data_IF_937576262759
#
_entry.id   IF_937576262759
#
_cell.length_a   1.000
_cell.length_b   1.000
_cell.length_c   1.000
_cell.angle_alpha   90.00
_cell.angle_beta   90.00
_cell.angle_gamma   90.00
#
_symmetry.space_group_name_H-M   'P 1'
#
loop_
_entity.id
_entity.type
_entity.pdbx_description
1 polymer ?
#
# COMPACT_ATOMS: atom_id res chain seq x y z
N UNK A 1 -18.34 1.54 -19.40
CA UNK A 1 -18.95 -0.61 -19.07
C UNK A 1 -19.59 -0.76 -19.07
N UNK A 2 -20.28 -1.94 -19.21
CA UNK A 2 -21.59 -2.55 -19.09
C UNK A 2 -21.45 -3.48 -17.84
N UNK A 3 -22.48 -2.73 -16.94
CA UNK A 3 -22.30 -3.44 -15.49
C UNK A 3 -22.98 -4.86 -15.59
N UNK A 4 -23.45 -5.14 -16.56
CA UNK A 4 -24.61 -6.25 -16.87
C UNK A 4 -23.99 -7.62 -17.38
N UNK A 5 -22.33 -6.97 -17.79
CA UNK A 5 -21.38 -8.38 -19.00
C UNK A 5 -21.10 -9.39 -17.73
N UNK A 6 -21.43 -10.41 -18.15
CA UNK A 6 -20.55 -11.28 -17.45
C UNK A 6 -19.13 -11.28 -17.57
N UNK A 7 -19.15 -11.45 -15.55
CA UNK A 7 -17.65 -11.67 -15.81
C UNK A 7 -16.94 -12.89 -15.97
N UNK A 8 -16.72 -13.61 -16.96
CA UNK A 8 -16.04 -14.66 -17.10
C UNK A 8 -15.12 -14.51 -18.52
N UNK A 9 -14.55 -15.03 -19.25
CA UNK A 9 -13.38 -15.17 -20.23
C UNK A 9 -13.99 -14.42 -21.61
N UNK A 10 -15.50 -14.69 -21.89
CA UNK A 10 -15.88 -14.11 -23.03
C UNK A 10 -15.86 -12.60 -22.32
N UNK A 11 -15.64 -11.85 -21.75
CA UNK A 11 -15.34 -10.77 -21.21
C UNK A 11 -13.83 -9.95 -21.57
N UNK A 12 -13.19 -11.19 -22.01
CA UNK A 12 -11.93 -10.61 -22.51
C UNK A 12 -11.50 -10.35 -23.83
N UNK A 13 -12.34 -11.10 -24.53
CA UNK A 13 -12.10 -11.02 -25.85
C UNK A 13 -11.83 -9.95 -27.04
N UNK A 14 -12.29 -9.30 -26.33
CA UNK A 14 -12.12 -7.89 -26.78
C UNK A 14 -10.82 -7.33 -26.37
N UNK A 15 -9.95 -8.00 -26.01
CA UNK A 15 -8.31 -7.71 -25.24
C UNK A 15 -7.80 -7.97 -25.44
N UNK A 16 -6.84 -7.28 -26.02
CA UNK A 16 -5.34 -8.42 -26.15
C UNK A 16 -4.38 -8.12 -25.66
N UNK A 17 -3.68 -8.95 -24.90
CA UNK A 17 -3.07 -8.65 -24.12
C UNK A 17 -1.50 -8.70 -24.55
N UNK A 18 -0.57 -7.47 -24.69
CA UNK A 18 0.93 -7.72 -25.35
C UNK A 18 2.01 -7.79 -24.01
N UNK A 19 2.60 -8.86 -23.81
CA UNK A 19 3.71 -8.74 -22.94
C UNK A 19 4.91 -9.37 -23.31
N UNK A 20 5.60 -8.67 -23.58
CA UNK A 20 6.62 -9.01 -24.70
C UNK A 20 7.51 -9.92 -23.55
N UNK A 21 8.39 -10.62 -24.30
CA UNK A 21 9.29 -11.64 -23.09
C UNK A 21 10.60 -10.70 -22.66
N UNK A 22 11.44 -10.44 -21.38
CA UNK A 22 11.90 -9.71 -20.53
C UNK A 22 11.64 -8.81 -20.58
N UNK A 23 10.11 -8.47 -20.02
CA UNK A 23 9.30 -7.04 -19.36
C UNK A 23 9.95 -7.40 -18.24
N UNK A 24 9.32 -6.59 -17.21
CA UNK A 24 8.92 -6.83 -15.56
C UNK A 24 7.59 -7.74 -15.81
N UNK A 25 6.93 -7.11 -16.18
CA UNK A 25 5.11 -8.25 -16.82
C UNK A 25 5.56 -9.48 -17.14
N UNK A 26 6.59 -10.00 -18.13
CA UNK A 26 7.25 -11.08 -18.60
C UNK A 26 8.50 -11.59 -18.64
N UNK A 27 9.09 -11.57 -17.57
CA UNK A 27 10.49 -11.89 -17.26
C UNK A 27 11.02 -13.24 -17.70
N UNK A 28 11.95 -13.15 -18.22
CA UNK A 28 12.71 -14.89 -18.26
C UNK A 28 13.15 -15.56 -17.74
N UNK A 29 12.97 -16.89 -17.67
CA UNK A 29 13.50 -17.50 -16.15
C UNK A 29 15.29 -17.46 -16.67
N UNK A 30 15.96 -17.35 -15.53
CA UNK A 30 15.65 -17.38 -13.94
C UNK A 30 15.69 -16.40 -14.10
N UNK A 31 14.33 -15.58 -13.13
CA UNK A 31 14.24 -14.35 -12.55
C UNK A 31 13.32 -14.94 -11.27
N UNK A 32 13.96 -14.06 -10.14
CA UNK A 32 13.00 -14.35 -8.54
C UNK A 32 11.52 -13.83 -9.12
N UNK A 33 10.99 -14.31 -8.70
CA UNK A 33 9.48 -13.96 -8.54
C UNK A 33 8.88 -13.44 -7.36
N UNK A 34 8.20 -12.92 -7.12
CA UNK A 34 8.18 -12.08 -5.10
C UNK A 34 7.14 -11.07 -5.38
N UNK A 35 5.77 -11.35 -4.69
CA UNK A 35 4.77 -10.18 -4.32
C UNK A 35 4.34 -9.92 -6.04
N UNK A 36 4.32 -10.59 -7.24
CA UNK A 36 3.99 -10.04 -8.14
C UNK A 36 2.40 -9.31 -8.30
N UNK A 37 1.73 -10.50 -7.64
CA UNK A 37 -0.14 -10.15 -7.53
C UNK A 37 -0.18 -8.50 -6.63
N UNK A 38 0.51 -8.35 -5.55
CA UNK A 38 0.02 -7.00 -4.54
C UNK A 38 0.64 -6.25 -4.67
N UNK A 39 2.23 -6.56 -5.91
CA UNK A 39 2.73 -4.81 -6.52
C UNK A 39 2.58 -5.05 -7.88
N UNK A 40 3.14 -5.74 -8.92
CA UNK A 40 2.78 -5.22 -10.31
C UNK A 40 1.23 -5.47 -10.82
N UNK A 41 0.82 -6.33 -10.30
CA UNK A 41 -0.63 -6.21 -10.43
C UNK A 41 -1.53 -4.80 -10.22
N UNK A 42 -1.17 -4.17 -9.10
CA UNK A 42 -1.73 -3.07 -9.06
C UNK A 42 -1.00 -1.60 -9.69
N UNK A 43 0.03 -1.65 -10.45
CA UNK A 43 0.88 -1.01 -10.89
C UNK A 43 0.06 -1.03 -12.74
N UNK A 44 -0.09 -2.54 -13.03
CA UNK A 44 -1.00 -2.31 -14.32
C UNK A 44 -2.25 -1.82 -14.26
N UNK A 45 -3.24 -2.11 -12.99
CA UNK A 45 -4.39 -1.35 -13.29
C UNK A 45 -4.52 -0.36 -12.82
N UNK A 46 -3.20 0.50 -12.35
CA UNK A 46 -3.22 1.88 -12.45
C UNK A 46 -2.50 2.63 -13.91
N UNK A 47 -1.87 1.67 -14.95
CA UNK A 47 -1.60 2.11 -15.83
C UNK A 47 -3.09 1.81 -16.85
N UNK A 48 -3.72 0.95 -16.85
CA UNK A 48 -5.14 0.48 -17.40
C UNK A 48 -6.08 2.10 -17.23
N UNK A 49 -6.20 2.33 -15.91
CA UNK A 49 -6.80 3.50 -15.29
C UNK A 49 -6.67 4.85 -15.92
N UNK A 50 -4.84 5.20 -15.86
CA UNK A 50 -4.45 6.25 -16.26
C UNK A 50 -4.75 6.21 -18.11
N UNK A 51 -4.54 5.21 -19.14
CA UNK A 51 -5.08 5.23 -20.12
C UNK A 51 -6.48 5.72 -20.72
N UNK A 52 -7.00 5.24 -19.50
CA UNK A 52 -8.72 5.25 -19.78
C UNK A 52 -9.26 6.56 -19.84
N UNK A 53 -8.93 7.17 -18.52
CA UNK A 53 -8.99 8.43 -18.39
C UNK A 53 -8.35 9.51 -19.59
N UNK A 54 -7.40 8.74 -19.97
CA UNK A 54 -7.05 9.66 -21.29
C UNK A 54 -7.86 9.63 -22.57
N UNK A 55 -8.73 8.38 -22.49
CA UNK A 55 -9.80 8.04 -23.81
C UNK A 55 -11.14 8.86 -23.53
N UNK A 56 -11.66 8.61 -22.25
CA UNK A 56 -13.22 8.99 -21.33
C UNK A 56 -12.52 9.66 -20.28
N UNK A 57 -12.64 10.52 -20.08
CA UNK A 57 -12.57 11.37 -18.75
C UNK A 57 -14.04 11.26 -17.64
N UNK A 58 -15.39 10.37 -18.29
CA UNK A 58 -16.41 10.01 -17.66
C UNK A 58 -15.45 8.70 -17.21
N UNK A 59 -14.69 7.94 -17.54
CA UNK A 59 -14.37 6.56 -16.80
C UNK A 59 -13.12 6.87 -15.72
N UNK A 60 -13.01 8.38 -15.70
CA UNK A 60 -11.57 8.61 -14.82
C UNK A 60 -11.52 7.77 -13.05
N UNK A 61 -10.45 7.20 -12.86
CA UNK A 61 -10.13 6.69 -11.50
C UNK A 61 -8.94 7.07 -11.11
N UNK A 62 -8.84 8.16 -10.03
CA UNK A 62 -7.59 8.49 -10.18
C UNK A 62 -7.10 7.77 -8.86
N UNK A 63 -5.59 7.82 -8.96
CA UNK A 63 -4.58 6.93 -8.49
C UNK A 63 -4.71 6.38 -7.04
N UNK A 64 -5.00 5.55 -6.51
CA UNK A 64 -4.60 4.92 -5.16
C UNK A 64 -3.31 4.90 -4.41
N UNK A 65 -3.37 5.36 -3.49
CA UNK A 65 -1.95 5.26 -2.53
C UNK A 65 -1.41 3.56 -2.50
N UNK A 66 -0.33 3.68 -2.49
CA UNK A 66 0.29 2.21 -2.15
C UNK A 66 0.71 1.79 -0.90
N UNK A 67 0.29 1.03 -0.20
CA UNK A 67 0.53 0.55 1.13
C UNK A 67 1.62 0.66 1.14
N UNK A 68 2.66 0.46 2.46
CA UNK A 68 3.66 0.46 2.87
C UNK A 68 3.08 -1.04 3.73
N UNK A 69 3.35 -1.91 2.36
CA UNK A 69 3.92 -3.47 3.14
C UNK A 69 4.54 -3.41 3.96
N UNK A 70 4.67 -3.36 5.39
CA UNK A 70 5.70 -3.14 6.38
C UNK A 70 6.16 -4.03 6.48
N UNK A 71 5.56 -5.23 7.95
CA UNK A 71 6.91 -5.70 8.40
C UNK A 71 6.07 -7.36 8.27
N UNK A 72 6.95 -8.08 7.95
CA UNK A 72 6.57 -9.25 8.08
C UNK A 72 7.89 -9.22 9.30
N UNK A 73 7.66 -9.05 10.69
CA UNK A 73 8.76 -8.72 11.30
C UNK A 73 8.48 -10.18 12.37
N UNK A 74 9.49 -11.22 12.83
CA UNK A 74 9.31 -12.28 13.58
C UNK A 74 10.39 -12.10 14.28
N UNK A 75 10.31 -12.74 15.72
CA UNK A 75 11.40 -13.12 16.95
C UNK A 75 11.34 -13.96 17.39
N UNK A 76 12.79 -14.43 17.84
CA UNK A 76 12.87 -15.90 18.67
C UNK A 76 12.45 -15.76 19.71
N UNK A 77 11.85 -14.68 20.50
CA UNK A 77 11.00 -14.29 21.51
C UNK A 77 11.97 -14.55 23.03
N UNK A 78 11.59 -13.97 23.86
CA UNK A 78 11.87 -14.95 25.25
C UNK A 78 10.92 -15.89 25.63
N UNK A 79 10.08 -15.87 24.98
CA UNK A 79 8.93 -17.63 25.08
C UNK A 79 9.24 -18.72 24.24
N UNK A 80 8.24 -18.33 22.85
CA UNK A 80 8.24 -18.96 21.70
C UNK A 80 8.58 -17.84 20.23
N UNK A 81 8.99 -18.26 19.38
CA UNK A 81 9.02 -17.75 18.18
C UNK A 81 7.88 -17.04 17.56
N UNK A 82 7.54 -16.18 17.08
CA UNK A 82 6.46 -15.62 16.69
C UNK A 82 6.71 -15.14 15.16
N UNK A 83 5.62 -14.65 14.42
CA UNK A 83 6.03 -14.07 12.88
C UNK A 83 4.53 -13.55 12.77
N UNK A 84 4.57 -12.05 12.67
CA UNK A 84 3.87 -11.45 12.02
C UNK A 84 3.41 -10.56 10.93
N UNK A 85 2.44 -10.43 10.15
CA UNK A 85 2.57 -10.09 8.88
C UNK A 85 1.40 -8.65 9.14
N UNK A 86 2.02 -7.67 8.93
CA UNK A 86 1.58 -6.11 8.86
C UNK A 86 0.75 -6.09 8.00
N UNK A 87 -0.46 -5.25 7.81
CA UNK A 87 -1.27 -4.85 7.18
C UNK A 87 -1.81 -3.32 7.46
N UNK A 88 -1.34 -2.71 8.62
CA UNK A 88 -1.94 -1.98 9.44
C UNK A 88 -2.02 -0.27 8.61
N UNK A 89 -1.12 -0.30 7.26
CA UNK A 89 -0.38 0.98 6.93
C UNK A 89 -1.33 1.42 5.57
N UNK A 90 -2.24 0.76 5.65
CA UNK A 90 -3.26 0.80 4.46
C UNK A 90 -3.41 2.28 3.80
N UNK A 91 -3.03 2.63 2.91
CA UNK A 91 -3.60 3.65 1.81
C UNK A 91 -4.69 4.16 1.67
N UNK A 92 -4.84 5.50 1.33
CA UNK A 92 -6.44 6.47 0.52
C UNK A 92 -6.31 5.44 -0.84
N UNK A 93 -7.80 5.80 -1.30
CA UNK A 93 -8.46 5.31 -2.52
C UNK A 93 -8.21 6.12 -3.43
N UNK A 94 -8.30 6.63 -4.34
CA UNK A 94 -8.33 7.77 -5.58
C UNK A 94 -9.92 7.99 -5.87
N UNK A 95 -9.91 9.16 -6.12
CA UNK A 95 -10.91 9.22 -6.36
C UNK A 95 -11.98 9.44 -7.23
N UNK A 96 -13.38 8.91 -7.51
CA UNK A 96 -13.86 8.68 -9.33
C UNK A 96 -15.26 9.78 -8.96
N UNK A 97 -15.28 9.42 -10.27
CA UNK A 97 -16.45 10.14 -10.82
C UNK A 97 -17.35 10.43 -9.54
N UNK A 98 -17.63 11.27 -8.86
CA UNK A 98 -18.95 11.87 -8.39
C UNK A 98 -18.68 11.35 -6.97
N UNK A 99 -17.82 11.02 -6.58
CA UNK A 99 -17.62 10.73 -5.11
C UNK A 99 -16.05 10.67 -4.74
N UNK A 100 -15.76 11.53 -3.48
CA UNK A 100 -14.45 11.46 -2.72
C UNK A 100 -13.70 9.73 -2.67
N UNK A 101 -11.96 9.70 -2.44
CA UNK A 101 -11.25 8.34 -2.58
C UNK A 101 -11.88 8.07 -1.01
N UNK A 102 -12.04 6.81 -0.87
CA UNK A 102 -12.45 6.33 0.90
C UNK A 102 -10.41 6.32 1.44
N UNK A 103 -11.09 6.99 3.07
CA UNK A 103 -10.19 6.99 3.51
C UNK A 103 -9.44 5.56 4.16
N UNK A 104 -8.10 4.87 4.29
CA UNK A 104 -7.22 3.88 4.64
C UNK A 104 -8.38 2.63 3.93
N UNK A 105 -8.25 2.31 2.88
CA UNK A 105 -9.06 1.67 2.11
C UNK A 105 -8.10 0.28 1.66
N UNK A 106 -6.72 0.37 1.76
CA UNK A 106 -6.20 -0.61 0.97
C UNK A 106 -5.28 -0.47 -0.10
N UNK A 107 -5.01 -1.50 -0.98
CA UNK A 107 -4.63 -1.60 -2.02
C UNK A 107 -5.72 -1.90 -2.82
N UNK A 108 -5.48 -1.57 -4.37
CA UNK A 108 -6.37 -1.84 -5.57
C UNK A 108 -7.24 -3.47 -5.72
N UNK A 109 -6.09 -4.39 -5.44
CA UNK A 109 -6.23 -6.06 -5.33
C UNK A 109 -7.10 -6.12 -4.34
N UNK A 110 -7.63 -5.82 -3.58
CA UNK A 110 -8.24 -5.99 -2.29
C UNK A 110 -9.33 -5.61 -2.25
N UNK A 111 -9.69 -4.26 -3.30
CA UNK A 111 -11.09 -3.77 -3.42
C UNK A 111 -11.76 -3.23 -2.14
N UNK A 112 -10.92 -2.86 -0.81
CA UNK A 112 -11.15 -2.60 0.34
C UNK A 112 -11.55 -3.72 1.42
N UNK A 113 -11.12 -4.98 0.92
CA UNK A 113 -11.59 -6.20 1.92
C UNK A 113 -10.65 -6.63 2.84
N UNK A 114 -10.04 -5.87 3.31
CA UNK A 114 -8.71 -5.47 4.06
C UNK A 114 -9.50 -4.89 5.29
N UNK A 115 -9.47 -5.56 6.40
CA UNK A 115 -10.08 -4.73 7.72
C UNK A 115 -8.67 -4.72 8.53
N UNK A 116 -8.83 -3.62 9.16
CA UNK A 116 -8.16 -3.17 10.69
C UNK A 116 -8.06 -4.37 11.61
N UNK A 117 -7.21 -4.64 11.72
CA UNK A 117 -6.84 -5.71 12.77
C UNK A 117 -7.18 -5.01 14.24
N UNK A 118 -7.96 -5.79 15.21
CA UNK A 118 -7.84 -5.66 16.54
C UNK A 118 -6.72 -5.32 17.28
N UNK A 119 -6.27 -4.27 17.33
CA UNK A 119 -4.85 -3.49 18.24
C UNK A 119 -4.40 -4.92 19.91
N UNK A 120 -5.63 -4.59 20.62
CA UNK A 120 -5.82 -5.61 21.36
C UNK A 120 -5.30 -6.73 21.40
N UNK A 121 -6.09 -8.05 20.51
CA UNK A 121 -5.18 -9.17 19.97
C UNK A 121 -4.02 -9.44 19.08
N UNK A 122 -3.32 -8.18 18.96
CA UNK A 122 -2.08 -7.88 18.57
C UNK A 122 -1.16 -8.17 19.63
N UNK A 123 -1.26 -6.90 20.64
CA UNK A 123 -0.50 -6.85 21.67
C UNK A 123 -0.48 -7.75 22.93
N UNK A 124 -1.35 -8.82 22.87
CA UNK A 124 -1.18 -9.92 23.70
C UNK A 124 -0.64 -11.05 23.18
N UNK A 125 -0.84 -11.15 21.41
CA UNK A 125 0.28 -11.83 21.12
C UNK A 125 0.96 -12.06 20.35
N UNK A 126 1.79 -10.85 20.23
CA UNK A 126 2.99 -10.55 19.58
C UNK A 126 4.01 -9.40 20.58
N UNK A 127 4.93 -9.09 20.82
CA UNK A 127 6.04 -8.29 21.56
C UNK A 127 5.64 -7.14 20.97
N UNK A 128 4.35 -6.31 21.39
CA UNK A 128 4.66 -5.11 20.38
C UNK A 128 3.29 -3.94 21.19
N UNK A 129 3.22 -2.74 21.29
CA UNK A 129 2.98 -1.92 21.60
C UNK A 129 2.42 -0.81 20.82
N UNK A 130 0.80 -0.29 20.76
CA UNK A 130 0.24 0.38 19.17
C UNK A 130 0.76 1.63 20.12
N UNK A 131 1.16 2.72 19.42
CA UNK A 131 1.69 4.13 19.94
C UNK A 131 0.11 4.72 19.21
N UNK A 132 0.11 4.52 18.25
CA UNK A 132 -0.47 5.51 17.10
C UNK A 132 -1.00 4.81 16.32
N UNK A 133 -2.79 5.24 15.85
CA UNK A 133 -3.54 4.85 14.72
C UNK A 133 -4.57 5.82 14.37
N UNK A 134 -4.22 6.64 13.26
CA UNK A 134 -5.14 7.79 13.03
C UNK A 134 -5.10 7.90 11.92
N UNK A 135 -6.66 8.93 11.12
CA UNK A 135 -5.94 9.34 9.85
C UNK A 135 -4.80 10.47 9.64
N UNK A 136 -4.48 10.19 8.59
CA UNK A 136 -2.93 10.76 8.49
C UNK A 136 -3.63 11.93 7.29
N UNK A 137 -3.57 13.35 8.30
CA UNK A 137 -4.40 14.49 7.98
C UNK A 137 -3.58 14.98 6.45
N UNK A 138 -4.41 16.06 5.71
CA UNK A 138 -4.01 16.47 4.65
C UNK A 138 -2.98 15.25 3.70
N UNK A 139 -2.95 14.34 3.83
CA UNK A 139 -2.73 13.44 2.75
C UNK A 139 -3.14 12.46 1.23
N UNK A 140 -4.56 13.39 1.04
CA UNK A 140 -5.09 12.92 0.07
C UNK A 140 -4.96 14.08 -0.82
N UNK A 141 -4.53 13.67 -2.05
CA UNK A 141 -5.15 14.92 -3.16
C UNK A 141 -6.24 15.15 -3.46
N UNK A 142 -6.27 16.62 -3.96
CA UNK A 142 -7.15 17.51 -4.12
C UNK A 142 -7.89 17.49 -5.42
N UNK A 143 -9.11 18.17 -5.62
CA UNK A 143 -9.69 18.09 -6.74
C UNK A 143 -11.11 18.45 -6.86
N UNK A 144 -11.97 18.13 -7.65
CA UNK A 144 -13.85 18.21 -7.43
C UNK A 144 -14.15 17.12 -6.46
N UNK A 145 -13.53 15.93 -6.84
CA UNK A 145 -13.33 15.24 -5.48
C UNK A 145 -11.98 14.79 -4.89
N UNK A 146 -11.90 14.83 -3.69
CA UNK A 146 -11.00 14.67 -3.26
C UNK A 146 -10.09 13.03 -3.02
N UNK A 147 -8.93 12.82 -2.86
CA UNK A 147 -8.31 11.19 -2.56
C UNK A 147 -9.47 10.56 -0.71
N UNK A 148 -9.17 9.94 -0.74
CA UNK A 148 -8.84 8.99 0.50
C UNK A 148 -7.01 9.58 0.87
N UNK A 149 -7.87 9.41 2.42
CA UNK A 149 -6.35 9.57 3.34
C UNK A 149 -5.82 8.40 3.55
N UNK A 150 -4.71 8.26 3.56
CA UNK A 150 -3.90 7.53 4.84
C UNK A 150 -4.17 7.02 5.95
N UNK A 151 -3.30 6.36 6.66
CA UNK A 151 -2.86 6.55 8.44
C UNK A 151 -1.40 6.93 8.95
N UNK A 152 -1.34 7.86 10.02
CA UNK A 152 -0.25 7.65 10.81
C UNK A 152 -0.46 6.92 11.75
N UNK A 153 0.76 6.07 11.92
CA UNK A 153 0.59 4.53 12.39
C UNK A 153 2.13 4.50 13.19
N UNK A 154 1.85 4.36 14.59
CA UNK A 154 2.81 4.10 15.41
C UNK A 154 3.24 2.55 15.74
N UNK A 155 3.70 1.93 16.40
CA UNK A 155 4.46 0.85 16.69
C UNK A 155 5.74 0.98 17.89
N UNK A 156 5.68 -0.12 18.66
CA UNK A 156 6.64 -0.36 19.24
C UNK A 156 6.98 -1.68 19.66
N UNK A 157 8.34 -2.32 18.96
CA UNK A 157 8.54 -3.61 19.27
C UNK A 157 9.61 -3.97 20.07
N UNK A 158 8.93 -4.81 21.29
CA UNK A 158 9.48 -4.62 22.63
C UNK A 158 10.45 -5.53 22.53
N UNK A 159 11.35 -6.38 21.38
CA UNK A 159 12.49 -7.39 21.50
C UNK A 159 13.06 -7.21 20.32
N UNK A 160 14.15 -7.76 20.16
CA UNK A 160 14.90 -8.32 18.99
C UNK A 160 14.32 -9.28 17.69
N UNK A 161 13.73 -8.38 16.43
CA UNK A 161 13.38 -9.11 15.47
C UNK A 161 13.66 -8.91 13.84
N UNK A 162 13.53 -10.02 13.00
CA UNK A 162 14.47 -9.54 11.56
C UNK A 162 12.74 -8.90 10.88
N UNK A 163 13.31 -8.03 10.43
CA UNK A 163 12.25 -7.16 9.87
C UNK A 163 12.44 -7.35 8.09
N UNK A 164 10.91 -7.59 7.06
CA UNK A 164 11.01 -7.48 5.74
C UNK A 164 10.41 -6.50 5.23
N UNK A 165 10.92 -5.31 5.00
CA UNK A 165 10.33 -4.32 4.40
C UNK A 165 9.87 -4.03 3.02
N UNK A 166 8.90 -3.61 2.59
CA UNK A 166 8.41 -3.50 1.38
C UNK A 166 7.42 -2.46 1.38
N UNK A 167 7.75 -1.72 1.09
CA UNK A 167 7.06 -0.19 0.99
C UNK A 167 6.95 0.60 -0.24
N UNK A 168 5.90 0.92 -0.59
CA UNK A 168 5.35 1.42 -2.01
C UNK A 168 4.96 2.80 -2.02
N UNK A 169 5.39 4.04 -2.69
CA UNK A 169 4.90 4.99 -3.23
C UNK A 169 5.52 6.06 -1.44
N UNK A 170 6.70 5.31 -1.49
CA UNK A 170 7.54 6.42 -0.01
C UNK A 170 8.57 7.16 -0.93
N UNK A 171 9.14 6.99 -1.66
CA UNK A 171 9.65 8.11 -2.83
C UNK A 171 9.23 9.25 -3.36
N UNK A 172 7.86 8.76 -4.04
CA UNK A 172 6.70 9.41 -5.10
C UNK A 172 5.75 8.82 -4.66
N UNK A 173 5.11 10.29 -4.74
CA UNK A 173 3.68 9.81 -4.62
C UNK A 173 3.58 8.91 -5.47
N UNK A 174 2.13 7.68 -4.88
CA UNK A 174 1.70 6.63 -6.25
C UNK A 174 0.33 7.06 -6.26
N UNK A 175 -0.69 7.78 -5.68
CA UNK A 175 -1.97 8.20 -5.99
C UNK A 175 -1.64 9.76 -6.75
N UNK A 176 -2.37 9.26 -7.94
CA UNK A 176 -1.66 10.03 -9.05
C UNK A 176 -3.09 11.07 -9.29
N UNK A 177 -3.35 12.43 -9.42
CA UNK A 177 -4.72 12.73 -9.60
C UNK A 177 -4.92 12.57 -11.11
N UNK A 178 -6.28 12.83 -11.48
CA UNK A 178 -7.19 12.90 -12.74
C UNK A 178 -7.76 14.17 -13.10
N UNK A 179 -7.76 14.66 -14.24
CA UNK A 179 -8.77 15.54 -15.35
C UNK A 179 -8.70 16.85 -13.96
N UNK A 180 -7.23 17.07 -13.81
CA UNK A 180 -7.16 18.08 -13.12
C UNK A 180 -6.98 18.03 -11.61
N UNK A 181 -7.54 17.27 -11.17
CA UNK A 181 -7.28 17.16 -9.61
C UNK A 181 -5.50 16.31 -9.32
N UNK A 182 -5.37 16.96 -7.47
CA UNK A 182 -4.26 16.79 -7.62
C UNK A 182 -3.22 15.75 -7.18
N UNK A 183 -1.95 14.97 -6.96
CA UNK A 183 -1.77 13.72 -6.09
C UNK A 183 -1.10 14.07 -4.59
N UNK A 184 -2.34 12.66 -4.09
CA UNK A 184 -1.72 12.36 -2.97
C UNK A 184 -0.21 12.56 -2.26
N UNK A 185 0.06 12.85 -1.14
CA UNK A 185 1.17 13.05 -0.50
C UNK A 185 1.73 10.96 -0.69
N UNK A 186 2.96 11.06 -0.97
CA UNK A 186 4.40 9.98 -0.56
C UNK A 186 3.74 9.37 0.91
N UNK A 187 4.02 8.30 1.09
CA UNK A 187 4.43 7.13 1.84
C UNK A 187 5.48 7.89 2.81
N UNK A 188 6.08 7.66 4.16
CA UNK A 188 7.05 7.62 4.78
C UNK A 188 7.24 6.44 6.16
N UNK A 189 8.08 5.98 6.25
CA UNK A 189 8.64 5.01 7.51
C UNK A 189 10.07 5.51 8.53
N UNK A 190 9.84 5.52 9.52
CA UNK A 190 10.64 6.01 10.41
C UNK A 190 10.90 4.80 11.34
N UNK A 191 12.54 4.29 11.70
CA UNK A 191 12.80 3.63 12.98
C UNK A 191 13.42 4.19 14.19
N UNK A 192 13.05 4.43 15.18
CA UNK A 192 13.81 5.34 16.47
C UNK A 192 13.86 3.63 17.20
N UNK A 193 15.74 3.28 16.84
CA UNK A 193 16.16 2.34 17.61
C UNK A 193 16.28 2.39 19.23
N UNK A 194 16.66 1.99 20.19
CA UNK A 194 16.80 2.14 21.40
C UNK A 194 18.47 2.27 21.99
N UNK A 195 19.09 2.91 21.08
CA UNK A 195 20.12 3.34 20.81
C UNK A 195 20.04 5.26 20.84
N UNK A 196 19.11 5.35 20.37
CA UNK A 196 18.73 6.71 20.40
C UNK A 196 19.06 7.01 18.86
N UNK A 197 19.45 5.92 17.40
CA UNK A 197 19.47 6.48 16.65
C UNK A 197 18.05 6.78 15.52
N UNK A 198 18.10 7.14 15.25
CA UNK A 198 16.47 7.84 14.14
C UNK A 198 16.70 7.33 12.61
N UNK A 199 16.31 6.33 12.26
CA UNK A 199 16.69 5.42 10.78
C UNK A 199 15.26 5.82 9.64
N UNK A 200 15.61 6.27 8.42
CA UNK A 200 14.27 5.83 7.20
C UNK A 200 14.25 4.30 6.80
N UNK A 201 13.26 3.96 6.87
CA UNK A 201 12.97 2.41 7.09
C UNK A 201 13.22 2.13 5.07
N UNK A 202 14.15 1.13 4.82
CA UNK A 202 14.79 0.30 3.92
C UNK A 202 13.51 0.37 2.83
N UNK A 203 13.11 1.05 1.84
CA UNK A 203 11.73 0.87 0.87
C UNK A 203 11.87 -1.01 0.68
N UNK A 204 12.80 -1.47 0.68
CA UNK A 204 12.87 -3.07 0.27
C UNK A 204 14.28 -2.98 1.32
N UNK A 205 13.94 -5.25 1.71
CA UNK A 205 15.34 -5.39 2.38
C UNK A 205 14.91 -6.18 3.81
N UNK A 206 15.65 -6.98 4.07
CA UNK A 206 15.63 -7.89 5.22
C UNK A 206 16.84 -7.68 6.07
N UNK A 207 16.38 -6.61 7.31
CA UNK A 207 17.35 -6.39 8.25
C UNK A 207 16.86 -6.58 9.80
N UNK A 208 17.27 -7.06 10.98
CA UNK A 208 17.24 -7.21 12.19
C UNK A 208 17.51 -5.60 13.23
N UNK A 209 17.11 -5.82 13.63
CA UNK A 209 17.01 -4.55 15.29
C UNK A 209 16.37 -5.41 16.08
N UNK A 210 17.28 -4.64 17.24
CA UNK A 210 16.97 -4.81 18.72
C UNK A 210 15.21 -3.80 18.73
N UNK A 211 15.00 -3.64 20.34
CA UNK A 211 13.75 -2.53 19.95
C UNK A 211 13.69 -1.63 19.52
N UNK A 212 12.87 -1.46 18.81
CA UNK A 212 12.59 -0.35 18.46
C UNK A 212 10.88 0.45 17.92
N UNK A 213 11.01 1.52 17.91
CA UNK A 213 9.84 2.45 17.75
C UNK A 213 9.65 2.49 15.79
N UNK A 214 8.38 2.28 15.48
CA UNK A 214 8.32 2.56 13.74
C UNK A 214 7.46 3.09 14.07
N UNK A 215 7.54 4.66 13.22
CA UNK A 215 5.84 5.03 12.63
C UNK A 215 6.30 5.21 10.60
N UNK A 216 5.03 4.99 10.88
CA UNK A 216 4.42 4.77 9.11
C UNK A 216 3.57 5.47 8.47
N UNK A 217 3.29 6.74 7.49
CA UNK A 217 3.08 7.53 7.42
C UNK A 217 2.58 6.86 5.78
N UNK A 218 0.78 6.37 5.66
CA UNK A 218 0.78 5.55 4.43
C UNK A 218 0.65 6.80 3.22
N UNK A 219 0.35 6.37 2.46
CA UNK A 219 0.29 7.36 0.92
C UNK A 219 -1.37 7.96 1.26
N UNK A 220 -1.76 9.05 0.53
CA UNK A 220 -2.98 9.43 -0.33
C UNK A 220 -3.11 8.92 -1.33
N UNK A 221 -4.97 9.02 -1.48
CA UNK A 221 -4.95 8.89 -3.13
C UNK A 221 -5.01 10.28 -3.55
N UNK A 222 -5.11 10.26 -5.04
CA UNK A 222 -4.82 11.01 -5.65
C UNK A 222 -6.80 11.65 -5.70
N UNK A 223 -6.83 13.04 -5.97
CA UNK A 223 -8.28 13.63 -6.49
C UNK A 223 -8.64 13.75 -8.16
#
# INVERSE_FOLDING_TARGET
>A
FDPDLPRNGGAFRAIDVIAPKGTVVNPRPPAPLSMCTATIGHEIAHVVWKALAKADPELACAGWGKSIHGITAGGLGTGAPWVMYHWNTLSGSGAVRDRDGFNQFGHVGTLGGITMHNVENYEQRYPMQFGRQEFRCDSAGTGEFRGGTGIDYEVTVLEEAEYSFRGEGLNHPSGFGTNGGDTGQAGRMTLALDDGTDLIAPQYGVETYGPLRMRALSPGGGG
#
